data_IF_506692570548
#
_entry.id   IF_506692570548
#
_cell.length_a   1.000
_cell.length_b   1.000
_cell.length_c   1.000
_cell.angle_alpha   90.00
_cell.angle_beta   90.00
_cell.angle_gamma   90.00
#
_symmetry.space_group_name_H-M   'P 1'
#
loop_
_entity.id
_entity.type
_entity.pdbx_description
1 polymer ?
#
# COMPACT_ATOMS: atom_id res chain seq x y z
N UNK A 1 -0.89 -0.42 -23.44
CA UNK A 1 -1.28 -1.68 -21.68
C UNK A 1 -2.53 -1.64 -21.49
N UNK A 2 -2.82 -2.68 -21.52
CA UNK A 2 -4.13 -3.18 -21.23
C UNK A 2 -4.88 -2.94 -20.41
N UNK A 3 -5.86 -2.20 -20.20
CA UNK A 3 -6.16 -1.05 -19.01
C UNK A 3 -6.74 -2.14 -17.76
N UNK A 4 -7.24 -3.01 -18.51
CA UNK A 4 -7.41 -4.24 -16.96
C UNK A 4 -6.20 -4.50 -16.05
N UNK A 5 -4.95 -4.87 -16.71
CA UNK A 5 -3.35 -4.89 -16.20
C UNK A 5 -2.92 -3.25 -15.58
N UNK A 6 -3.69 -2.45 -15.96
CA UNK A 6 -3.34 -1.12 -14.94
C UNK A 6 -4.51 -0.67 -13.89
N UNK A 7 -5.47 -1.50 -13.75
CA UNK A 7 -6.01 -1.58 -12.74
C UNK A 7 -6.15 -2.37 -11.61
N UNK A 8 -5.92 -3.64 -11.86
CA UNK A 8 -4.87 -4.64 -11.03
C UNK A 8 -3.65 -3.81 -10.37
N UNK A 9 -2.57 -3.22 -11.05
CA UNK A 9 -1.22 -2.46 -10.80
C UNK A 9 -2.54 -1.74 -9.71
N UNK A 10 -3.41 -0.85 -9.61
CA UNK A 10 -4.01 0.26 -8.65
C UNK A 10 -4.43 -0.45 -7.75
N UNK A 11 -4.73 -1.23 -8.04
CA UNK A 11 -5.61 -2.46 -6.77
C UNK A 11 -4.41 -2.90 -6.08
N UNK A 12 -3.79 -3.40 -6.54
CA UNK A 12 -2.21 -3.68 -5.85
C UNK A 12 -1.57 -2.79 -4.95
N UNK A 13 -1.08 -1.72 -5.50
CA UNK A 13 -0.67 -1.19 -4.74
C UNK A 13 -1.29 -0.38 -3.66
N UNK A 14 -2.63 -0.16 -4.08
CA UNK A 14 -4.18 0.49 -2.61
C UNK A 14 -3.66 -1.10 -1.53
N UNK A 15 -3.49 -2.29 -1.92
CA UNK A 15 -3.39 -3.74 -0.63
C UNK A 15 -2.00 -3.28 -0.05
N UNK A 16 -1.62 -3.11 -1.20
CA UNK A 16 -0.03 -2.56 -0.19
C UNK A 16 -0.04 -1.23 0.67
N UNK A 17 -0.94 -0.35 0.48
CA UNK A 17 -0.73 0.89 1.38
C UNK A 17 -1.68 0.38 2.31
N UNK A 18 -2.60 -0.40 2.53
CA UNK A 18 -3.69 -0.33 3.57
C UNK A 18 -2.71 -1.69 4.38
N UNK A 19 -1.90 -2.36 3.86
CA UNK A 19 -1.16 -3.28 5.03
C UNK A 19 -0.42 -2.65 5.45
N UNK A 20 0.50 -1.33 4.50
CA UNK A 20 1.93 -0.87 5.25
C UNK A 20 1.12 -0.27 6.55
N UNK A 21 0.17 0.58 5.93
CA UNK A 21 -0.35 1.80 6.75
C UNK A 21 -1.02 0.99 8.53
N UNK A 22 -1.14 0.11 8.00
CA UNK A 22 -2.32 -0.88 9.38
C UNK A 22 -1.02 -1.36 10.60
N UNK A 23 -0.21 -1.90 9.51
CA UNK A 23 0.78 -2.15 10.37
C UNK A 23 1.44 -1.17 11.27
N UNK A 24 1.48 0.45 11.05
CA UNK A 24 1.96 1.53 11.67
C UNK A 24 1.08 1.89 12.59
N UNK A 25 -0.47 2.33 12.24
CA UNK A 25 -1.44 2.78 12.76
C UNK A 25 -2.11 1.78 14.16
N UNK A 26 -2.11 0.66 14.41
CA UNK A 26 -2.46 0.22 15.09
C UNK A 26 -2.42 0.11 16.34
N UNK A 27 -3.09 -0.13 17.27
CA UNK A 27 -2.54 -0.15 18.87
C UNK A 27 -1.45 -0.49 19.88
N UNK A 28 -1.00 -1.99 18.86
CA UNK A 28 0.44 -2.11 19.36
C UNK A 28 1.61 -1.27 19.20
N UNK A 29 1.94 -0.74 17.69
CA UNK A 29 2.28 -0.20 16.78
C UNK A 29 2.32 1.44 17.80
N UNK A 30 1.37 2.04 17.94
CA UNK A 30 1.51 3.20 18.75
C UNK A 30 2.05 2.95 20.41
N UNK A 31 1.73 2.05 21.03
CA UNK A 31 2.02 1.57 22.59
C UNK A 31 3.67 1.06 22.30
N UNK A 32 4.11 0.69 21.34
CA UNK A 32 5.58 -0.06 21.69
C UNK A 32 6.10 0.06 19.80
N UNK A 33 6.94 0.83 19.51
CA UNK A 33 7.55 1.27 18.43
C UNK A 33 8.19 0.03 17.59
N UNK A 34 8.45 -1.04 18.42
CA UNK A 34 9.46 -2.41 17.58
C UNK A 34 8.18 -3.13 17.41
N UNK A 35 6.67 -2.89 18.40
CA UNK A 35 5.52 -3.87 17.54
C UNK A 35 5.29 -3.46 16.11
N UNK A 36 5.26 -2.47 15.94
CA UNK A 36 5.72 -1.42 14.48
C UNK A 36 6.50 -2.12 13.70
N UNK A 37 7.16 -2.06 13.63
CA UNK A 37 8.65 -3.09 12.96
C UNK A 37 8.34 -4.22 13.03
N UNK A 38 8.25 -4.99 14.07
CA UNK A 38 7.60 -6.24 13.53
C UNK A 38 6.28 -6.65 12.54
N UNK A 39 5.51 -5.75 12.91
CA UNK A 39 4.02 -5.88 11.93
C UNK A 39 4.60 -5.45 10.76
N UNK A 40 5.15 -4.34 10.46
CA UNK A 40 5.30 -4.06 9.38
C UNK A 40 6.27 -4.72 8.39
N UNK A 41 7.71 -5.32 9.30
CA UNK A 41 8.02 -6.46 8.33
C UNK A 41 7.28 -7.68 8.24
N UNK A 42 6.08 -8.26 8.74
CA UNK A 42 5.32 -9.84 8.61
C UNK A 42 4.73 -9.29 7.44
N UNK A 43 3.99 -7.88 7.38
CA UNK A 43 3.27 -7.24 6.12
C UNK A 43 3.72 -7.24 4.78
N UNK A 44 5.13 -6.92 5.13
CA UNK A 44 6.51 -6.94 3.88
C UNK A 44 6.23 -8.07 3.26
N UNK A 45 7.14 -9.21 4.42
CA UNK A 45 6.52 -10.56 3.19
C UNK A 45 5.59 -10.96 2.94
N UNK A 46 4.26 -10.89 3.73
CA UNK A 46 2.79 -11.34 3.50
C UNK A 46 2.83 -10.51 1.71
N UNK A 47 2.95 -9.09 1.77
CA UNK A 47 2.99 -8.43 -0.06
C UNK A 47 4.18 -8.96 -1.00
N UNK A 48 5.50 -9.40 -0.16
CA UNK A 48 6.09 -10.24 -1.10
C UNK A 48 5.87 -10.93 -1.61
N UNK A 49 5.01 -12.34 -1.13
CA UNK A 49 4.75 -13.68 -1.24
C UNK A 49 3.54 -13.40 -2.26
N UNK A 50 2.71 -12.29 -2.09
CA UNK A 50 1.65 -12.36 -2.37
C UNK A 50 1.70 -11.49 -3.95
N UNK A 51 3.09 -10.89 -3.82
CA UNK A 51 3.30 -10.30 -5.56
C UNK A 51 3.81 -11.31 -6.25
N UNK A 52 4.68 -12.22 -5.67
CA UNK A 52 5.20 -13.25 -6.29
C UNK A 52 4.38 -14.46 -7.09
N UNK A 53 3.32 -14.69 -6.19
CA UNK A 53 2.14 -15.33 -6.21
C UNK A 53 1.53 -15.29 -7.57
N UNK A 54 0.88 -13.58 -7.67
CA UNK A 54 0.07 -12.75 -8.51
C UNK A 54 1.23 -13.58 -9.77
N UNK A 55 2.49 -12.91 -9.96
CA UNK A 55 3.51 -12.85 -10.91
C UNK A 55 3.26 -14.68 -11.58
N UNK A 56 4.09 -16.17 -11.08
CA UNK A 56 3.13 -16.91 -11.18
C UNK A 56 2.15 -17.01 -11.72
N UNK A 57 0.67 -16.60 -11.51
CA UNK A 57 -0.41 -16.57 -11.90
C UNK A 57 -1.02 -16.17 -13.04
N UNK A 58 -0.03 -15.05 -13.16
CA UNK A 58 -0.01 -14.73 -14.30
C UNK A 58 0.83 -15.14 -15.64
N UNK A 59 1.98 -16.31 -15.14
CA UNK A 59 2.47 -17.05 -16.42
C UNK A 59 3.75 -16.58 -16.40
N UNK A 60 4.08 -15.43 -15.91
CA UNK A 60 5.69 -14.68 -15.74
C UNK A 60 6.91 -15.81 -15.07
N UNK A 61 6.42 -16.62 -14.21
CA UNK A 61 7.09 -18.14 -13.75
C UNK A 61 6.24 -18.83 -13.72
N UNK A 62 7.22 -20.22 -13.86
CA UNK A 62 6.53 -21.55 -14.32
C UNK A 62 5.82 -22.08 -12.98
N UNK A 63 6.60 -21.53 -11.90
CA UNK A 63 6.23 -22.32 -10.37
C UNK A 63 6.76 -20.68 -9.63
N UNK A 64 6.24 -21.53 -8.21
CA UNK A 64 6.95 -20.30 -7.25
C UNK A 64 8.54 -20.38 -6.79
N UNK A 65 8.95 -22.08 -7.23
CA UNK A 65 10.48 -21.94 -6.83
C UNK A 65 11.07 -21.35 -7.48
N UNK A 66 11.17 -21.02 -9.19
CA UNK A 66 11.23 -20.36 -10.01
C UNK A 66 11.11 -19.18 -10.28
N UNK A 67 10.13 -18.54 -9.43
CA UNK A 67 9.94 -17.27 -9.13
C UNK A 67 11.02 -16.89 -7.68
N UNK A 68 11.06 -17.76 -6.71
CA UNK A 68 12.33 -17.42 -6.02
C UNK A 68 13.81 -17.53 -5.74
N UNK A 69 13.79 -18.11 -7.19
CA UNK A 69 15.15 -18.60 -7.76
C UNK A 69 15.60 -18.04 -8.73
N UNK A 70 14.54 -16.68 -9.24
CA UNK A 70 15.00 -15.83 -10.49
C UNK A 70 16.04 -15.04 -10.41
N UNK A 71 16.85 -15.06 -11.07
CA UNK A 71 17.86 -14.23 -11.35
C UNK A 71 17.20 -12.58 -11.93
N UNK A 72 16.19 -12.71 -11.23
CA UNK A 72 15.23 -10.84 -11.33
C UNK A 72 15.07 -9.86 -10.41
N UNK A 73 16.42 -9.45 -9.68
CA UNK A 73 16.16 -9.24 -8.61
C UNK A 73 15.45 -7.40 -8.49
N UNK A 74 15.77 -6.69 -9.36
CA UNK A 74 14.95 -5.84 -9.81
C UNK A 74 13.71 -5.74 -9.37
N UNK A 75 13.07 -7.05 -10.09
CA UNK A 75 11.13 -6.81 -9.55
C UNK A 75 11.05 -6.94 -8.05
N UNK A 76 11.39 -7.88 -7.52
CA UNK A 76 11.50 -8.21 -5.92
C UNK A 76 11.89 -6.72 -5.20
N UNK A 77 12.79 -5.93 -5.82
CA UNK A 77 13.36 -4.77 -5.16
C UNK A 77 12.13 -3.66 -5.35
N UNK A 78 11.21 -3.43 -6.48
CA UNK A 78 10.27 -2.83 -6.62
C UNK A 78 9.12 -3.08 -5.84
N UNK A 79 8.42 -3.85 -5.85
CA UNK A 79 7.81 -4.60 -4.40
C UNK A 79 8.08 -3.86 -3.02
N UNK A 80 9.90 -3.99 -2.75
CA UNK A 80 10.18 -3.66 -1.15
C UNK A 80 9.95 -1.84 -1.31
N UNK A 81 10.45 -1.64 -2.22
CA UNK A 81 10.36 0.56 -2.50
C UNK A 81 9.41 0.45 -2.08
N UNK A 82 8.23 0.08 -3.32
CA UNK A 82 7.15 0.64 -2.93
C UNK A 82 6.40 0.20 -1.81
N UNK A 83 6.36 -0.97 -0.70
CA UNK A 83 5.90 -1.16 0.33
C UNK A 83 6.45 -0.22 1.49
N UNK A 84 7.61 -0.28 1.27
CA UNK A 84 8.57 0.89 2.31
C UNK A 84 8.70 2.30 2.06
N UNK A 85 7.98 3.05 0.72
CA UNK A 85 7.54 4.78 0.26
C UNK A 85 5.91 4.60 1.04
N UNK A 86 5.25 3.66 0.40
CA UNK A 86 3.47 3.87 1.61
C UNK A 86 3.94 3.68 2.47
N UNK A 87 4.09 3.43 3.45
CA UNK A 87 4.93 3.14 5.03
C UNK A 87 5.13 4.38 5.36
N UNK A 88 6.07 4.84 4.97
CA UNK A 88 6.44 6.68 5.19
C UNK A 88 5.42 7.10 5.85
N UNK A 89 4.19 7.88 5.30
CA UNK A 89 3.41 8.55 6.24
C UNK A 89 3.16 7.73 7.49
N UNK A 90 2.57 6.89 7.73
CA UNK A 90 2.03 6.17 8.60
C UNK A 90 2.95 5.74 9.86
N UNK A 91 4.23 5.55 9.52
CA UNK A 91 5.43 5.40 9.84
C UNK A 91 6.36 6.11 10.59
N UNK A 92 5.79 7.65 9.96
CA UNK A 92 6.94 8.75 10.73
C UNK A 92 5.74 9.31 11.55
N UNK A 93 4.10 9.08 11.15
CA UNK A 93 3.58 9.44 12.10
C UNK A 93 3.49 9.00 13.62
N UNK A 94 3.93 7.84 13.66
CA UNK A 94 4.08 6.75 14.80
C UNK A 94 5.13 6.89 15.76
N UNK A 95 6.11 7.40 14.68
CA UNK A 95 7.48 7.28 15.09
C UNK A 95 7.73 8.46 15.62
N UNK A 96 7.34 9.60 15.35
CA UNK A 96 7.13 11.04 15.75
C UNK A 96 5.99 11.07 16.79
N UNK A 97 5.38 10.35 17.60
CA UNK A 97 4.38 10.05 18.13
C UNK A 97 3.42 11.36 17.84
N UNK A 98 2.94 11.36 16.74
CA UNK A 98 1.72 12.09 16.38
C UNK A 98 0.55 12.39 16.80
N UNK A 99 -0.75 13.33 17.28
CA UNK A 99 -1.98 12.80 17.72
C UNK A 99 -2.67 12.44 16.37
N UNK A 100 -3.60 11.00 16.74
CA UNK A 100 -4.34 10.67 16.20
C UNK A 100 -4.92 11.13 14.62
N UNK A 101 -5.50 12.59 14.63
CA UNK A 101 -6.09 13.09 13.70
C UNK A 101 -4.80 13.44 13.11
N UNK A 102 -3.51 13.66 12.84
CA UNK A 102 -2.37 14.17 12.21
C UNK A 102 -1.85 12.68 11.58
N UNK A 103 -2.12 11.89 11.98
CA UNK A 103 -1.58 10.19 11.14
C UNK A 103 -2.62 10.28 10.17
N UNK A 104 -3.67 10.65 10.69
CA UNK A 104 -4.75 10.42 9.43
C UNK A 104 -4.62 11.37 8.53
N UNK A 105 -4.60 12.26 8.49
CA UNK A 105 -4.34 13.34 7.43
C UNK A 105 -2.91 13.14 6.71
N UNK A 106 -2.03 12.78 7.48
CA UNK A 106 -0.77 12.02 6.54
C UNK A 106 -1.12 10.72 5.77
N UNK A 107 -1.87 9.88 6.44
CA UNK A 107 -1.80 8.91 5.56
C UNK A 107 -2.92 9.05 4.52
N UNK A 108 -4.10 9.84 4.68
CA UNK A 108 -4.88 10.41 3.60
C UNK A 108 -4.55 11.11 2.63
N UNK A 109 -3.97 12.03 3.02
CA UNK A 109 -3.11 12.98 2.12
C UNK A 109 -2.72 12.73 1.07
N UNK A 110 -1.42 11.19 1.73
CA UNK A 110 -1.08 10.63 0.82
C UNK A 110 -1.33 9.95 -0.31
N UNK A 111 -2.36 9.02 0.47
CA UNK A 111 -3.18 8.30 -0.70
C UNK A 111 -4.33 9.44 -1.87
N UNK A 112 -4.46 10.39 -1.48
CA UNK A 112 -5.42 11.06 -2.35
C UNK A 112 -4.16 11.57 -3.41
N UNK A 113 -2.59 12.01 -2.79
CA UNK A 113 -1.81 12.51 -3.65
C UNK A 113 -1.07 11.56 -4.78
N UNK A 114 -1.35 9.96 -3.86
CA UNK A 114 -1.06 8.77 -4.99
C UNK A 114 -1.92 8.31 -5.54
N UNK A 115 -3.18 8.28 -5.42
CA UNK A 115 -4.13 7.73 -5.93
C UNK A 115 -4.77 8.45 -7.16
N UNK A 116 -5.16 9.39 -6.78
CA UNK A 116 -5.75 10.96 -7.61
C UNK A 116 -5.03 10.91 -9.20
N UNK A 117 -3.65 10.86 -9.66
CA UNK A 117 -3.02 10.88 -10.82
C UNK A 117 -2.76 9.80 -11.15
N UNK A 118 -2.73 8.43 -10.65
CA UNK A 118 -2.52 7.00 -10.38
C UNK A 118 -4.46 6.52 -11.39
N UNK A 119 -5.29 7.05 -11.33
CA UNK A 119 -6.37 7.04 -11.52
C UNK A 119 -6.57 7.44 -13.07
N UNK A 120 -5.80 8.90 -13.06
CA UNK A 120 -6.11 9.94 -14.50
C UNK A 120 -5.16 8.80 -15.54
N UNK A 121 -3.88 7.78 -14.83
CA UNK A 121 -2.81 7.00 -15.82
C UNK A 121 -3.98 6.09 -16.06
N UNK A 122 -5.08 5.20 -15.61
CA UNK A 122 -5.73 4.32 -16.27
C UNK A 122 -6.07 4.43 -17.79
N UNK A 123 -6.58 5.96 -17.63
CA UNK A 123 -7.30 6.65 -19.06
C UNK A 123 -6.01 6.58 -20.22
N UNK A 124 -5.84 5.53 -20.75
CA UNK A 124 -4.78 6.10 -22.09
C UNK A 124 -5.75 6.46 -23.33
N UNK A 125 -6.13 7.89 -23.20
CA UNK A 125 -6.51 8.66 -24.06
C UNK A 125 -8.31 9.33 -23.41
N UNK A 126 -8.27 9.83 -22.64
CA UNK A 126 -8.51 11.35 -22.77
C UNK A 126 -10.29 11.24 -23.08
N UNK A 127 -11.38 10.85 -22.06
CA UNK A 127 -12.97 10.69 -22.31
C UNK A 127 -13.54 10.17 -20.91
N UNK A 128 -13.54 9.59 -19.96
CA UNK A 128 -13.80 9.54 -18.52
C UNK A 128 -12.74 10.06 -17.18
N UNK A 129 -12.70 11.20 -17.24
CA UNK A 129 -11.82 11.62 -15.67
C UNK A 129 -12.83 11.63 -14.52
N UNK A 130 -14.38 11.45 -14.95
CA UNK A 130 -15.16 11.21 -13.56
C UNK A 130 -14.95 9.80 -13.06
N UNK A 131 -14.90 8.53 -13.68
CA UNK A 131 -14.37 7.37 -13.68
C UNK A 131 -13.17 7.22 -12.58
N UNK A 132 -12.22 7.65 -13.21
CA UNK A 132 -10.82 7.87 -12.44
C UNK A 132 -10.64 8.04 -11.36
N UNK A 133 -11.32 9.61 -10.77
CA UNK A 133 -11.39 10.21 -10.00
C UNK A 133 -12.55 9.85 -9.20
N UNK A 134 -13.71 8.85 -9.58
CA UNK A 134 -14.88 7.99 -8.98
C UNK A 134 -13.89 6.98 -8.19
N UNK A 135 -13.23 6.66 -8.83
CA UNK A 135 -11.88 5.23 -8.25
C UNK A 135 -11.49 5.34 -7.32
N UNK A 136 -10.30 6.51 -7.61
CA UNK A 136 -9.42 7.04 -7.08
C UNK A 136 -10.05 7.74 -5.38
N UNK A 137 -11.22 8.26 -5.45
CA UNK A 137 -12.26 8.38 -4.28
C UNK A 137 -12.92 7.39 -3.08
N UNK A 138 -13.21 6.15 -4.48
CA UNK A 138 -13.57 5.54 -3.52
C UNK A 138 -12.02 4.48 -2.62
N UNK A 139 -10.90 4.43 -3.36
CA UNK A 139 -9.91 3.55 -2.82
C UNK A 139 -9.16 4.61 -1.45
N UNK A 140 -9.41 6.32 -1.37
CA UNK A 140 -9.52 6.91 -0.67
C UNK A 140 -10.51 6.84 0.42
N UNK A 141 -11.67 6.28 -0.02
CA UNK A 141 -12.89 6.30 1.35
C UNK A 141 -12.41 4.79 2.02
N UNK A 142 -11.95 3.50 1.12
CA UNK A 142 -11.77 2.72 2.19
C UNK A 142 -10.58 2.86 2.54
N UNK A 143 -9.39 3.76 1.97
CA UNK A 143 -8.55 4.08 3.22
C UNK A 143 -8.47 4.99 4.32
N UNK A 144 -9.38 5.74 4.42
CA UNK A 144 -10.18 5.85 5.34
C UNK A 144 -10.67 5.43 6.30
N UNK A 145 -11.60 4.62 6.04
CA UNK A 145 -11.97 3.71 6.74
C UNK A 145 -11.32 2.57 7.40
N UNK A 146 -10.56 2.16 6.97
CA UNK A 146 -9.56 1.56 7.32
C UNK A 146 -8.35 1.96 8.82
N UNK A 147 -7.94 3.09 8.20
CA UNK A 147 -7.74 4.02 9.04
C UNK A 147 -8.17 4.08 10.56
N UNK A 148 -9.87 4.23 10.09
CA UNK A 148 -10.83 4.54 11.22
C UNK A 148 -10.78 3.16 12.21
N UNK A 149 -10.53 2.64 11.69
CA UNK A 149 -10.77 0.78 12.25
C UNK A 149 -9.54 0.09 13.12
N UNK A 150 -7.95 1.13 12.56
CA UNK A 150 -6.71 0.39 12.89
C UNK A 150 -6.11 1.41 13.59
N UNK A 151 -6.77 2.72 13.57
CA UNK A 151 -5.72 4.10 14.39
C UNK A 151 -5.93 4.00 15.59
N UNK A 152 -5.32 3.80 16.53
CA UNK A 152 -5.76 4.34 18.08
C UNK A 152 -4.48 5.57 18.32
N UNK A 153 -5.44 6.14 19.64
CA UNK A 153 -4.25 6.96 20.48
C UNK A 153 -3.10 6.56 20.43
N UNK A 154 -1.69 7.50 20.39
CA UNK A 154 -0.54 7.18 21.13
C UNK A 154 -0.99 6.94 22.34
N UNK A 155 -0.16 6.37 23.27
CA UNK A 155 -0.25 5.72 25.11
C UNK A 155 0.81 6.47 25.66
N UNK A 156 0.57 7.70 26.48
CA UNK A 156 1.35 8.08 26.82
C UNK A 156 2.45 7.28 27.41
#
# INVERSE_FOLDING_TARGET
MDAKMGLWGVVWVACMYLVATGAWLNPWARARRLWGWALWLVGFLMVWVAGMAIEVRMGVYRDFNEALSAPKPEKHWIIAMEYLLLSIPAGASVLLRQAKRWARIAVVGAAVLLFAPMGMMLEGSGRDWMFSLGMAMVLVGILWAWSEAVDAEPSA
#
